data_IF_166793595243
#
_entry.id   IF_166793595243
#
_cell.length_a   1.000
_cell.length_b   1.000
_cell.length_c   1.000
_cell.angle_alpha   90.00
_cell.angle_beta   90.00
_cell.angle_gamma   90.00
#
_symmetry.space_group_name_H-M   'P 1'
#
loop_
_entity.id
_entity.type
_entity.pdbx_description
1 polymer ?
#
# COMPACT_ATOMS: atom_id res chain seq x y z
N UNK A 1 3.87 11.35 9.37
CA UNK A 1 2.54 10.47 8.80
C UNK A 1 2.63 9.60 9.75
N UNK A 2 1.51 8.90 9.69
CA UNK A 2 1.15 7.05 10.11
C UNK A 2 0.81 6.22 8.94
N UNK A 3 1.04 5.21 8.77
CA UNK A 3 0.85 4.14 7.73
C UNK A 3 0.51 2.98 8.64
N UNK A 4 -0.53 2.42 8.18
CA UNK A 4 -1.10 1.05 8.76
C UNK A 4 -1.36 0.29 7.93
N UNK A 5 -0.56 -0.90 7.32
CA UNK A 5 0.01 -1.65 6.54
C UNK A 5 0.15 -3.17 7.22
N UNK A 6 0.24 -3.95 5.64
CA UNK A 6 0.72 -5.31 6.82
C UNK A 6 -0.30 -6.16 6.25
N UNK A 7 -0.77 -6.93 6.96
CA UNK A 7 -1.57 -8.22 6.82
C UNK A 7 -2.88 -7.49 6.47
N UNK A 8 -3.65 -7.45 7.32
CA UNK A 8 -5.49 -6.59 6.81
C UNK A 8 -5.89 -5.79 7.90
N UNK A 9 -5.30 -4.37 8.30
CA UNK A 9 -5.36 -3.55 8.98
C UNK A 9 -7.23 -3.45 9.08
N UNK A 10 -7.76 -3.48 8.14
CA UNK A 10 -8.97 -3.43 7.77
C UNK A 10 -10.14 -4.37 8.85
N UNK A 11 -9.57 -5.87 9.37
CA UNK A 11 -9.56 -6.00 10.64
C UNK A 11 -10.05 -5.51 11.71
N UNK A 12 -9.94 -4.74 11.45
CA UNK A 12 -9.72 -3.80 13.32
C UNK A 12 -10.96 -3.46 13.19
N UNK A 13 -11.94 -3.37 14.51
CA UNK A 13 -12.82 -3.12 14.41
C UNK A 13 -12.60 -0.91 14.65
N UNK A 14 -13.45 -0.04 14.54
CA UNK A 14 -13.53 1.61 14.37
C UNK A 14 -13.48 1.57 15.89
N UNK A 15 -13.46 0.75 17.37
CA UNK A 15 -13.58 1.49 18.51
C UNK A 15 -12.01 1.26 18.55
N UNK A 16 -11.19 -0.31 18.01
CA UNK A 16 -10.11 -0.72 18.25
C UNK A 16 -8.87 0.50 17.54
N UNK A 17 -9.46 0.50 16.21
CA UNK A 17 -8.64 1.90 14.96
C UNK A 17 -8.66 3.46 16.33
N UNK A 18 -9.92 3.43 17.01
CA UNK A 18 -9.75 5.04 17.84
C UNK A 18 -8.52 4.41 18.73
N UNK A 19 -8.55 3.34 19.46
CA UNK A 19 -7.51 2.96 20.66
C UNK A 19 -6.26 3.31 20.33
N UNK A 20 -5.64 2.73 19.13
CA UNK A 20 -4.77 2.27 18.43
C UNK A 20 -4.42 3.97 18.00
N UNK A 21 -5.08 4.90 17.56
CA UNK A 21 -4.35 6.49 17.08
C UNK A 21 -4.53 7.37 18.21
N UNK A 22 -5.77 7.33 19.53
CA UNK A 22 -5.30 8.00 20.58
C UNK A 22 -4.07 7.35 21.67
N UNK A 23 -4.00 6.27 21.32
CA UNK A 23 -2.82 5.43 22.10
C UNK A 23 -1.20 5.97 21.58
N UNK A 24 -1.45 6.88 20.01
CA UNK A 24 0.03 7.44 19.18
C UNK A 24 0.05 8.96 19.81
N UNK A 25 -1.85 9.39 19.79
CA UNK A 25 -1.92 10.98 20.07
C UNK A 25 -1.04 11.24 21.54
N UNK A 26 -1.28 10.13 22.29
CA UNK A 26 -0.73 10.27 23.84
C UNK A 26 0.56 10.06 23.95
N UNK A 27 1.33 9.59 23.14
CA UNK A 27 2.86 9.48 23.43
C UNK A 27 3.55 10.22 22.45
N UNK A 28 3.24 10.43 21.35
CA UNK A 28 3.49 11.06 20.34
C UNK A 28 3.19 12.90 19.70
N UNK A 29 3.56 13.86 19.29
CA UNK A 29 3.34 15.00 18.58
C UNK A 29 2.92 14.22 17.60
N UNK A 30 1.82 14.66 17.34
CA UNK A 30 1.30 14.62 15.69
C UNK A 30 0.70 15.80 15.28
N UNK A 31 1.09 15.94 13.73
CA UNK A 31 0.99 17.32 13.05
C UNK A 31 -0.67 17.37 12.67
N UNK A 32 -1.20 18.59 13.40
CA UNK A 32 -2.28 18.62 12.61
C UNK A 32 -2.94 18.15 11.84
N UNK A 33 -2.09 18.36 9.96
CA UNK A 33 -2.70 17.82 9.33
C UNK A 33 -1.82 16.47 8.90
N UNK A 34 -1.52 15.50 9.91
CA UNK A 34 -0.34 14.75 9.32
C UNK A 34 -1.52 13.62 8.87
N UNK A 35 -0.88 13.13 7.71
CA UNK A 35 -1.49 11.82 6.82
C UNK A 35 -1.09 10.85 7.51
N UNK A 36 -2.94 10.13 7.78
CA UNK A 36 -2.74 8.95 8.71
C UNK A 36 -3.28 7.83 7.51
N UNK A 37 -2.82 7.16 7.10
CA UNK A 37 -3.02 6.62 5.85
C UNK A 37 -3.21 4.87 6.70
N UNK A 38 -4.60 3.73 6.16
CA UNK A 38 -4.53 2.76 6.26
C UNK A 38 -4.85 1.57 5.16
N UNK A 39 -3.91 0.45 4.97
CA UNK A 39 -4.55 -0.43 4.13
C UNK A 39 -5.94 -1.05 4.57
N UNK A 40 -6.65 -1.39 3.60
CA UNK A 40 -7.63 -2.12 3.55
C UNK A 40 -8.27 -3.42 1.95
N UNK A 41 -8.82 -3.82 2.23
CA UNK A 41 -9.39 -5.16 1.66
C UNK A 41 -10.52 -4.32 1.05
N UNK A 42 -11.24 -4.61 -0.47
CA UNK A 42 -12.44 -4.19 -0.91
C UNK A 42 -13.49 -5.34 -0.66
N UNK A 43 -13.44 -5.88 0.15
CA UNK A 43 -14.29 -6.82 1.02
C UNK A 43 -15.29 -5.75 1.57
N UNK A 44 -16.77 -6.36 1.70
CA UNK A 44 -18.26 -6.00 1.94
C UNK A 44 -18.43 -5.32 3.41
N UNK A 45 -17.34 -6.63 4.48
CA UNK A 45 -17.37 -6.09 5.50
C UNK A 45 -16.44 -5.19 6.10
N UNK A 46 -14.99 -4.95 5.47
CA UNK A 46 -14.35 -4.17 5.46
C UNK A 46 -14.37 -2.47 5.21
N UNK A 47 -15.69 -2.27 4.05
CA UNK A 47 -15.72 -1.70 3.27
C UNK A 47 -16.98 -1.04 4.24
N UNK A 48 -17.73 -1.90 4.63
CA UNK A 48 -18.64 -0.84 5.67
C UNK A 48 -18.48 0.13 6.84
N UNK A 49 -16.76 -0.49 7.37
CA UNK A 49 -16.18 0.35 8.59
C UNK A 49 -15.49 1.45 8.11
N UNK A 50 -15.58 2.03 6.69
CA UNK A 50 -14.46 3.13 6.41
C UNK A 50 -14.88 4.23 6.62
N UNK A 51 -16.53 5.07 7.35
CA UNK A 51 -16.37 5.86 8.24
C UNK A 51 -16.12 6.42 9.31
N UNK A 52 -16.32 4.64 10.25
CA UNK A 52 -15.31 4.52 11.46
C UNK A 52 -13.76 4.87 11.59
N UNK A 53 -13.32 4.12 10.30
CA UNK A 53 -12.06 4.69 10.08
C UNK A 53 -11.86 5.98 9.89
N UNK A 54 -12.42 6.33 9.51
CA UNK A 54 -12.78 8.49 9.21
C UNK A 54 -12.78 8.76 10.64
N UNK A 55 -13.78 8.42 11.15
CA UNK A 55 -14.03 8.82 12.21
C UNK A 55 -12.82 8.83 13.90
N UNK A 56 -12.52 7.48 13.63
CA UNK A 56 -11.10 7.54 14.41
C UNK A 56 -10.05 8.15 13.61
N UNK A 57 -9.93 8.80 12.71
CA UNK A 57 -8.90 10.27 12.12
C UNK A 57 -8.28 9.58 11.04
N UNK A 58 -8.54 8.24 10.65
CA UNK A 58 -8.22 7.89 9.18
C UNK A 58 -8.26 9.08 8.13
N UNK A 59 -7.10 9.80 7.32
CA UNK A 59 -7.67 10.34 6.23
C UNK A 59 -7.19 9.95 4.91
N UNK A 60 -6.66 8.90 4.93
CA UNK A 60 -6.58 8.39 3.32
C UNK A 60 -6.53 6.69 3.60
N UNK A 61 -6.82 5.86 2.78
CA UNK A 61 -7.53 4.97 2.31
C UNK A 61 -6.88 3.87 1.44
N UNK A 62 -6.15 3.13 1.18
CA UNK A 62 -4.98 2.62 0.63
C UNK A 62 -6.47 0.83 0.08
N UNK A 63 -6.88 0.82 -1.03
CA UNK A 63 -7.65 -0.14 -1.56
C UNK A 63 -6.62 -1.05 -2.31
N UNK A 64 -7.17 -2.76 -1.71
CA UNK A 64 -5.92 -3.72 -2.19
C UNK A 64 -6.86 -4.10 -3.87
N UNK A 65 -7.23 -3.68 -4.67
CA UNK A 65 -7.95 -4.37 -5.73
C UNK A 65 -7.51 -5.52 -6.79
N UNK A 66 -6.36 -4.92 -6.87
CA UNK A 66 -5.24 -5.91 -7.77
C UNK A 66 -6.23 -6.17 -9.61
N UNK A 67 -6.87 -6.21 -9.38
CA UNK A 67 -8.01 -6.64 -10.97
C UNK A 67 -9.44 -6.20 -11.08
N UNK A 68 -10.13 -5.90 -11.86
CA UNK A 68 -11.48 -6.19 -11.99
C UNK A 68 -11.65 -6.87 -13.34
N UNK A 69 -11.05 -8.17 -12.79
CA UNK A 69 -11.23 -9.34 -13.72
C UNK A 69 -11.64 -10.32 -12.73
N UNK A 70 -12.51 -10.84 -12.76
CA UNK A 70 -13.40 -11.61 -11.62
C UNK A 70 -11.78 -13.00 -11.58
N UNK A 71 -11.69 -13.87 -13.17
CA UNK A 71 -10.47 -14.83 -13.65
C UNK A 71 -9.35 -14.45 -12.81
N UNK A 72 -8.79 -13.11 -12.99
CA UNK A 72 -7.65 -12.99 -12.62
C UNK A 72 -7.48 -12.92 -11.13
N UNK A 73 -8.26 -12.28 -10.84
CA UNK A 73 -8.68 -12.32 -9.34
C UNK A 73 -8.76 -13.23 -8.09
N UNK A 74 -9.61 -14.73 -8.87
CA UNK A 74 -9.29 -15.90 -8.63
C UNK A 74 -8.12 -16.65 -8.71
N UNK A 75 -7.52 -16.35 -9.75
CA UNK A 75 -6.04 -16.52 -9.98
C UNK A 75 -4.87 -16.30 -8.84
N UNK A 76 -4.74 -15.24 -8.38
CA UNK A 76 -4.80 -14.51 -7.06
C UNK A 76 -5.21 -14.86 -5.69
N UNK A 77 -5.81 -15.51 -5.59
CA UNK A 77 -6.22 -16.21 -4.34
C UNK A 77 -7.26 -15.30 -3.70
N UNK A 78 -7.70 -14.36 -4.66
CA UNK A 78 -8.69 -13.01 -4.11
C UNK A 78 -9.70 -14.03 -3.95
N UNK A 79 -10.08 -13.00 -2.60
CA UNK A 79 -11.92 -14.04 -1.94
C UNK A 79 -12.99 -12.66 -2.21
N UNK A 80 -12.28 -11.45 -2.71
CA UNK A 80 -13.21 -10.93 -3.22
C UNK A 80 -13.81 -10.35 -4.87
N UNK A 81 -14.20 -9.96 -5.13
CA UNK A 81 -15.20 -9.81 -6.61
C UNK A 81 -14.84 -7.95 -7.04
N UNK A 82 -14.79 -8.14 -8.29
CA UNK A 82 -14.85 -6.70 -9.43
C UNK A 82 -15.81 -5.86 -8.83
N UNK A 83 -17.06 -6.18 -8.51
CA UNK A 83 -18.47 -5.35 -7.89
C UNK A 83 -18.14 -4.71 -6.38
N UNK A 84 -17.14 -5.47 -5.80
CA UNK A 84 -17.11 -5.38 -4.14
C UNK A 84 -15.80 -4.27 -4.19
N UNK A 85 -14.64 -4.06 -4.89
CA UNK A 85 -14.04 -3.30 -5.21
C UNK A 85 -14.30 -1.72 -6.11
N UNK A 86 -15.29 -1.94 -6.99
CA UNK A 86 -16.20 -1.01 -6.98
C UNK A 86 -16.76 -0.27 -5.73
N UNK A 87 -17.57 -0.99 -5.65
CA UNK A 87 -18.53 -0.35 -4.29
C UNK A 87 -17.31 0.33 -2.88
N UNK A 88 -16.46 -0.36 -2.88
CA UNK A 88 -15.14 0.50 -2.08
C UNK A 88 -14.95 1.51 -2.48
N UNK A 89 -14.47 1.65 -3.62
CA UNK A 89 -14.29 2.85 -4.32
C UNK A 89 -15.11 3.93 -4.16
N UNK A 90 -16.20 3.81 -4.50
CA UNK A 90 -17.37 4.66 -4.32
C UNK A 90 -17.71 4.96 -2.63
N UNK A 91 -17.88 4.42 -2.14
CA UNK A 91 -17.62 4.32 -0.51
C UNK A 91 -17.06 5.18 -0.04
N UNK A 92 -15.03 4.93 -0.36
CA UNK A 92 -14.19 6.44 0.03
C UNK A 92 -14.05 7.47 -1.06
N UNK A 93 -14.73 7.31 -2.00
CA UNK A 93 -14.91 8.72 -2.82
C UNK A 93 -16.16 9.76 -2.07
N UNK A 94 -16.93 8.95 -1.60
CA UNK A 94 -18.20 9.71 -1.11
C UNK A 94 -17.81 9.69 0.68
N UNK A 95 -16.44 9.84 1.25
CA UNK A 95 -16.22 10.01 2.48
C UNK A 95 -15.12 11.32 2.68
N UNK A 96 -15.14 12.29 3.32
CA UNK A 96 -14.56 13.23 3.25
C UNK A 96 -12.48 12.98 3.61
N UNK A 97 -12.59 11.92 2.75
CA UNK A 97 -10.97 11.45 3.23
C UNK A 97 -10.10 12.48 3.04
N UNK A 98 -8.97 12.70 2.86
CA UNK A 98 -8.12 13.58 2.35
C UNK A 98 -7.67 12.86 1.10
N UNK A 99 -7.56 11.82 1.04
CA UNK A 99 -7.08 10.67 -0.02
C UNK A 99 -8.02 9.21 -0.02
N UNK A 100 -7.56 8.94 -1.44
CA UNK A 100 -7.81 7.67 -1.18
C UNK A 100 -6.95 6.94 -2.59
N UNK A 101 -6.66 5.65 -2.89
CA UNK A 101 -5.82 4.89 -3.37
C UNK A 101 -6.36 3.39 -4.00
N UNK A 102 -6.61 2.86 -5.05
CA UNK A 102 -6.49 1.96 -5.78
C UNK A 102 -5.52 1.03 -6.21
N UNK A 103 -4.64 0.02 -5.45
CA UNK A 103 -3.60 -0.73 -5.72
C UNK A 103 -4.08 -1.76 -6.49
N UNK A 104 -3.23 -1.94 -8.26
CA UNK A 104 -3.66 -2.44 -9.30
C UNK A 104 -2.22 -2.95 -9.86
N UNK A 105 -2.82 -4.58 -10.10
CA UNK A 105 -1.26 -5.10 -10.51
C UNK A 105 -1.41 -5.36 -12.56
N UNK A 106 -0.12 -5.06 -12.86
CA UNK A 106 -0.14 -5.98 -14.49
C UNK A 106 0.52 -6.75 -14.29
N UNK A 107 1.10 -7.55 -15.41
CA UNK A 107 1.61 -8.52 -16.12
C UNK A 107 1.57 -9.96 -15.31
N UNK A 108 0.02 -10.30 -14.68
CA UNK A 108 -0.84 -11.12 -14.29
C UNK A 108 -0.64 -12.64 -15.32
N UNK A 109 -0.93 -13.43 -14.71
CA UNK A 109 -0.70 -15.04 -15.32
C UNK A 109 -1.52 -14.68 -16.24
N UNK A 110 -1.31 -15.19 -17.76
CA UNK A 110 -2.11 -15.25 -19.11
C UNK A 110 -2.93 -13.81 -19.52
N UNK A 111 -2.35 -12.69 -18.75
CA UNK A 111 -2.89 -11.49 -19.12
C UNK A 111 -2.43 -10.51 -20.49
N UNK A 112 -3.17 -10.43 -20.98
CA UNK A 112 -3.22 -9.49 -22.38
C UNK A 112 -3.48 -8.36 -22.13
N UNK A 113 -2.68 -7.56 -23.20
CA UNK A 113 -2.25 -6.21 -23.11
C UNK A 113 -3.36 -5.11 -22.90
N UNK A 114 -4.94 -5.60 -23.42
CA UNK A 114 -6.26 -5.12 -23.27
C UNK A 114 -6.77 -5.40 -22.16
N UNK A 115 -6.33 -6.48 -21.59
CA UNK A 115 -6.70 -6.62 -20.20
C UNK A 115 -6.05 -5.86 -19.24
N UNK A 116 -5.04 -5.90 -19.35
CA UNK A 116 -4.47 -4.97 -18.43
C UNK A 116 -4.81 -3.40 -18.45
N UNK A 117 -5.01 -2.75 -19.72
CA UNK A 117 -5.85 -1.52 -20.25
C UNK A 117 -6.76 -1.59 -19.40
N UNK A 118 -7.37 -2.39 -19.91
CA UNK A 118 -8.77 -2.54 -18.95
C UNK A 118 -9.50 -2.78 -17.98
N UNK A 119 -8.22 -2.93 -16.85
CA UNK A 119 -8.21 -2.89 -15.51
C UNK A 119 -8.13 -1.21 -14.76
N UNK A 120 -7.05 -0.96 -15.80
CA UNK A 120 -6.54 0.54 -15.92
C UNK A 120 -7.69 1.79 -15.86
N UNK A 121 -8.80 1.28 -17.24
CA UNK A 121 -9.48 2.10 -17.64
C UNK A 121 -10.44 2.23 -16.87
N UNK A 122 -11.12 1.26 -16.23
CA UNK A 122 -11.71 1.44 -15.28
C UNK A 122 -11.56 1.92 -13.49
N UNK A 123 -10.50 1.87 -13.07
CA UNK A 123 -10.06 2.38 -12.40
C UNK A 123 -9.77 4.10 -12.59
N UNK A 124 -9.79 4.08 -13.32
CA UNK A 124 -9.97 5.57 -14.16
C UNK A 124 -11.20 6.26 -14.07
N UNK A 125 -12.15 5.01 -14.33
CA UNK A 125 -13.76 5.58 -14.62
C UNK A 125 -14.36 5.83 -13.09
N UNK A 126 -13.65 5.13 -12.17
CA UNK A 126 -13.66 5.49 -10.80
C UNK A 126 -13.25 6.53 -9.93
N UNK A 127 -12.02 7.38 -10.92
CA UNK A 127 -11.72 8.28 -10.38
C UNK A 127 -11.20 8.25 -9.05
N UNK A 128 -10.33 7.94 -8.98
CA UNK A 128 -9.47 7.90 -7.33
C UNK A 128 -8.47 9.18 -7.56
N UNK A 129 -8.02 9.90 -6.70
CA UNK A 129 -7.30 10.37 -5.76
C UNK A 129 -6.03 10.35 -6.38
N UNK A 130 -5.66 8.64 -6.09
CA UNK A 130 -4.43 8.40 -6.05
C UNK A 130 -4.74 6.71 -6.74
N UNK A 131 -3.50 6.28 -7.46
CA UNK A 131 -3.00 5.41 -7.81
C UNK A 131 -2.04 4.28 -7.89
N UNK A 132 -1.73 3.29 -6.98
CA UNK A 132 -0.52 2.14 -7.10
C UNK A 132 -0.77 1.30 -8.49
N UNK A 133 0.34 1.37 -9.60
CA UNK A 133 0.08 0.48 -10.50
C UNK A 133 1.12 -0.10 -10.53
N UNK A 134 1.47 -1.09 -10.37
CA UNK A 134 2.47 -2.33 -10.47
C UNK A 134 3.10 -3.72 -11.21
N UNK A 135 3.29 -3.76 -11.27
CA UNK A 135 3.56 -5.33 -12.13
C UNK A 135 3.87 -6.49 -10.99
N UNK A 136 3.50 -7.36 -11.58
CA UNK A 136 3.87 -8.52 -10.30
C UNK A 136 4.90 -9.29 -10.78
N UNK A 137 5.74 -9.17 -9.34
CA UNK A 137 6.78 -9.96 -9.05
C UNK A 137 7.17 -11.11 -7.78
N UNK A 138 7.37 -12.42 -8.27
CA UNK A 138 7.45 -13.37 -7.82
C UNK A 138 8.41 -13.54 -6.66
N UNK A 139 7.51 -13.17 -5.71
CA UNK A 139 8.33 -12.95 -4.19
C UNK A 139 8.71 -14.90 -3.60
N UNK A 140 10.04 -14.83 -3.39
CA UNK A 140 10.50 -16.40 -2.56
C UNK A 140 9.54 -16.37 -1.39
N UNK A 141 9.58 -17.56 -1.07
CA UNK A 141 8.19 -17.93 0.25
C UNK A 141 6.75 -17.76 0.03
N UNK A 142 6.32 -17.24 -0.90
CA UNK A 142 4.88 -16.96 -1.91
C UNK A 142 3.99 -18.61 -2.11
N UNK A 143 3.19 -18.46 -2.40
CA UNK A 143 2.60 -19.39 -3.40
C UNK A 143 3.41 -19.73 -4.99
N UNK A 144 3.10 -18.35 -5.67
CA UNK A 144 3.71 -18.31 -6.76
C UNK A 144 5.15 -18.33 -6.58
N UNK A 145 6.20 -18.05 -5.53
CA UNK A 145 7.67 -18.41 -5.37
C UNK A 145 7.69 -20.39 -5.50
N UNK A 146 6.78 -20.87 -4.76
CA UNK A 146 6.39 -22.41 -5.04
C UNK A 146 6.00 -23.03 -6.13
N UNK A 147 5.14 -22.25 -7.26
CA UNK A 147 4.47 -22.59 -8.39
C UNK A 147 4.67 -21.67 -9.05
N UNK A 148 5.57 -21.02 -9.67
CA UNK A 148 5.82 -20.32 -10.59
C UNK A 148 4.75 -20.22 -11.64
N UNK A 149 3.90 -19.54 -11.75
CA UNK A 149 3.05 -19.45 -13.05
C UNK A 149 3.74 -18.76 -14.45
N UNK A 150 3.41 -18.97 -15.76
CA UNK A 150 4.33 -18.27 -16.82
C UNK A 150 3.66 -16.73 -16.84
N UNK A 151 4.47 -15.41 -16.92
CA UNK A 151 4.06 -14.44 -17.05
C UNK A 151 4.74 -13.88 -18.44
N UNK A 152 3.87 -12.58 -18.71
CA UNK A 152 4.15 -12.32 -20.48
C UNK A 152 5.49 -11.88 -20.03
N UNK A 153 6.18 -11.89 -21.26
CA UNK A 153 7.32 -12.13 -21.89
C UNK A 153 7.99 -10.27 -21.02
N UNK A 154 9.22 -9.99 -21.68
CA UNK A 154 9.73 -8.45 -21.33
C UNK A 154 9.06 -7.21 -22.05
N UNK A 155 8.86 -7.72 -23.43
CA UNK A 155 7.94 -6.51 -24.65
C UNK A 155 6.71 -6.60 -24.40
N UNK A 156 6.12 -7.98 -24.08
CA UNK A 156 4.66 -7.13 -23.69
C UNK A 156 4.83 -6.79 -22.29
N UNK A 157 5.25 -6.99 -21.43
CA UNK A 157 5.40 -6.04 -20.34
C UNK A 157 5.48 -4.64 -20.28
N UNK A 158 7.21 -4.41 -21.43
CA UNK A 158 7.01 -3.22 -22.03
C UNK A 158 5.79 -2.18 -22.34
N UNK A 159 5.26 -2.70 -23.42
CA UNK A 159 3.62 -2.80 -23.76
C UNK A 159 2.73 -2.11 -23.14
N UNK A 160 2.39 -2.93 -22.19
CA UNK A 160 1.35 -3.11 -20.88
C UNK A 160 1.82 -1.67 -20.61
N UNK A 161 3.41 -1.37 -19.70
CA UNK A 161 3.53 -0.39 -19.45
C UNK A 161 3.62 1.03 -19.93
N UNK A 162 4.09 1.00 -21.57
CA UNK A 162 4.17 2.25 -22.15
C UNK A 162 3.06 2.68 -22.19
N UNK A 163 1.81 2.06 -22.86
CA UNK A 163 0.34 2.45 -23.21
C UNK A 163 -0.50 2.48 -22.15
N UNK A 164 -0.31 2.11 -20.81
CA UNK A 164 -0.71 2.38 -19.30
C UNK A 164 -0.33 3.12 -19.28
N UNK A 165 1.07 4.12 -19.12
CA UNK A 165 1.13 5.08 -18.67
C UNK A 165 1.11 6.08 -19.22
N UNK A 166 0.83 5.89 -20.32
CA UNK A 166 0.13 7.05 -21.48
C UNK A 166 -1.42 7.61 -20.97
N UNK A 167 -2.18 6.23 -21.08
CA UNK A 167 -3.45 6.26 -20.17
C UNK A 167 -3.36 7.01 -18.94
N UNK A 168 -2.81 6.65 -18.12
CA UNK A 168 -2.65 7.19 -16.96
C UNK A 168 -2.68 8.86 -16.82
N UNK A 169 -1.31 8.99 -17.76
CA UNK A 169 -0.99 10.74 -17.84
C UNK A 169 -2.09 11.54 -19.08
N UNK A 170 -2.83 10.83 -19.91
CA UNK A 170 -3.96 11.51 -20.19
C UNK A 170 -5.40 11.81 -19.63
N UNK A 171 -5.29 10.98 -18.28
CA UNK A 171 -6.31 10.93 -17.42
C UNK A 171 -6.25 11.99 -16.39
N UNK A 172 -4.78 12.58 -15.91
CA UNK A 172 -4.13 13.60 -15.50
C UNK A 172 -3.81 13.01 -13.68
N UNK A 173 -2.94 11.95 -14.36
CA UNK A 173 -2.37 11.47 -12.91
C UNK A 173 -0.89 11.71 -13.34
N UNK A 174 -0.22 11.80 -12.33
CA UNK A 174 1.34 12.01 -12.28
C UNK A 174 2.09 10.74 -12.18
N UNK A 175 2.80 10.51 -12.31
CA UNK A 175 3.84 9.07 -11.43
C UNK A 175 4.86 10.34 -10.97
N UNK A 176 4.91 9.76 -9.84
CA UNK A 176 5.78 10.41 -8.78
C UNK A 176 6.92 9.67 -7.99
N UNK A 177 6.81 8.11 -8.30
CA UNK A 177 7.60 7.07 -7.84
C UNK A 177 7.20 5.80 -9.16
N UNK A 178 8.13 4.94 -8.63
CA UNK A 178 8.26 3.37 -9.84
C UNK A 178 6.60 3.73 -9.76
N UNK A 179 5.90 3.06 -9.01
CA UNK A 179 4.64 2.32 -9.29
C UNK A 179 3.45 3.12 -8.62
N UNK A 180 3.68 4.28 -8.44
CA UNK A 180 2.11 5.40 -7.70
C UNK A 180 2.67 6.96 -8.59
N UNK A 181 1.19 6.71 -9.02
CA UNK A 181 0.40 7.82 -9.70
C UNK A 181 -0.99 8.65 -9.09
N UNK A 182 -0.27 9.85 -9.17
CA UNK A 182 -1.45 10.82 -8.09
C UNK A 182 -1.71 11.85 -9.03
N UNK A 183 -2.83 12.57 -9.18
CA UNK A 183 -3.38 14.21 -9.08
C UNK A 183 -1.95 15.05 -8.24
N UNK A 184 -2.78 15.81 -8.92
CA UNK A 184 -1.34 17.28 -8.04
C UNK A 184 -1.59 17.10 -6.71
N UNK A 185 -1.13 17.39 -5.70
CA UNK A 185 -1.26 17.36 -4.22
C UNK A 185 -1.67 16.20 -3.22
N UNK A 186 -1.92 14.93 -4.24
CA UNK A 186 -2.66 14.03 -3.63
C UNK A 186 -1.42 12.86 -3.03
N UNK A 187 -0.27 12.86 -3.42
CA UNK A 187 1.01 12.13 -3.74
C UNK A 187 0.72 11.48 -2.35
N UNK A 188 1.28 10.26 -1.76
CA UNK A 188 1.39 9.88 -0.59
C UNK A 188 2.42 10.12 0.30
N UNK A 189 2.60 11.07 1.16
CA UNK A 189 3.35 11.52 2.06
C UNK A 189 4.16 10.50 2.86
N UNK A 190 3.98 9.21 3.21
CA UNK A 190 4.41 7.93 3.35
C UNK A 190 5.62 7.47 2.25
N UNK A 191 5.19 7.19 1.10
CA UNK A 191 5.46 6.88 -0.20
C UNK A 191 6.52 7.75 -0.34
N UNK A 192 6.54 8.80 -0.20
CA UNK A 192 7.60 9.97 -0.57
C UNK A 192 8.44 10.00 0.42
N UNK A 193 8.03 9.61 1.94
CA UNK A 193 9.22 9.49 2.77
C UNK A 193 9.87 8.87 2.84
N UNK A 194 9.52 7.45 2.17
CA UNK A 194 10.32 5.95 2.04
C UNK A 194 11.01 6.24 1.09
N UNK A 195 10.43 6.89 -0.06
CA UNK A 195 11.31 6.86 -1.50
C UNK A 195 12.61 7.99 -1.14
N UNK A 196 12.50 8.83 -0.10
CA UNK A 196 13.32 10.10 -0.28
C UNK A 196 14.35 9.79 1.53
N UNK A 197 14.40 8.52 1.25
CA UNK A 197 14.92 7.92 2.08
C UNK A 197 15.16 8.71 4.13
N UNK A 198 13.39 8.86 4.05
CA UNK A 198 13.30 10.18 5.44
C UNK A 198 13.10 8.86 6.82
N UNK A 199 13.26 9.07 7.79
CA UNK A 199 13.22 8.19 8.75
C UNK A 199 11.55 7.83 9.11
N UNK A 200 11.45 6.64 9.94
CA UNK A 200 10.24 6.15 10.25
C UNK A 200 10.88 4.71 11.66
N UNK A 201 9.19 5.00 12.48
CA UNK A 201 9.82 4.40 13.71
C UNK A 201 8.42 2.90 12.76
N UNK A 202 8.85 1.62 13.11
CA UNK A 202 8.52 0.45 12.99
C UNK A 202 8.07 -0.18 14.24
N UNK A 203 6.69 0.16 14.04
CA UNK A 203 6.30 -0.19 15.59
C UNK A 203 4.66 -1.55 15.28
N UNK A 204 4.83 -2.76 15.81
CA UNK A 204 4.48 -3.88 15.82
C UNK A 204 5.07 -5.32 15.44
N UNK A 205 4.82 -6.12 15.16
CA UNK A 205 5.09 -7.59 14.39
C UNK A 205 5.79 -7.43 13.23
N UNK A 206 6.96 -7.29 12.94
CA UNK A 206 7.97 -7.52 11.95
C UNK A 206 7.96 -6.59 11.07
N UNK A 207 7.43 -5.12 11.79
CA UNK A 207 7.52 -4.00 11.38
C UNK A 207 9.19 -3.29 11.18
N UNK A 208 10.05 -2.81 10.23
CA UNK A 208 11.04 -2.26 10.21
C UNK A 208 10.77 -0.78 10.41
N UNK A 209 12.40 0.05 11.01
CA UNK A 209 12.34 1.11 11.14
C UNK A 209 13.94 1.55 11.08
N UNK A 210 13.74 3.20 10.46
CA UNK A 210 15.01 3.97 9.95
C UNK A 210 14.90 4.84 10.92
N UNK A 211 15.89 4.95 11.25
CA UNK A 211 16.20 6.68 12.27
C UNK A 211 17.86 7.58 11.77
N UNK A 212 17.46 8.27 11.75
CA UNK A 212 19.24 8.92 11.19
C UNK A 212 19.21 10.07 12.37
N UNK A 213 20.55 10.09 13.25
CA UNK A 213 20.85 10.95 14.28
C UNK A 213 21.67 12.31 14.05
N UNK A 214 21.35 13.33 14.65
CA UNK A 214 22.22 14.49 14.55
C UNK A 214 23.88 14.23 14.09
N UNK A 215 24.41 13.20 14.45
CA UNK A 215 25.59 12.80 14.36
C UNK A 215 26.02 12.47 12.96
N UNK A 216 24.73 11.88 11.98
CA UNK A 216 24.79 11.05 11.04
C UNK A 216 24.52 9.62 11.42
N UNK A 217 24.76 9.31 11.87
CA UNK A 217 24.54 7.71 12.65
C UNK A 217 23.65 7.35 11.89
N UNK A 218 22.81 6.28 11.18
CA UNK A 218 21.42 5.94 11.16
C UNK A 218 21.78 4.47 11.51
N UNK A 219 19.91 4.41 12.43
CA UNK A 219 19.85 3.11 12.90
C UNK A 219 18.52 2.66 12.39
N UNK A 220 19.07 1.08 11.68
CA UNK A 220 17.80 0.32 11.42
C UNK A 220 17.67 -0.27 12.22
N UNK A 221 16.19 -0.85 12.57
CA UNK A 221 15.80 -1.25 13.22
C UNK A 221 14.81 -2.76 12.49
N UNK A 222 14.52 -4.17 12.78
CA UNK A 222 13.53 -4.96 13.15
C UNK A 222 12.91 -5.14 13.95
N UNK A 223 11.60 -5.62 13.95
CA UNK A 223 10.96 -5.87 15.07
C UNK A 223 10.74 -7.89 14.81
N UNK A 224 10.33 -8.27 15.70
CA UNK A 224 10.01 -10.01 15.64
C UNK A 224 9.00 -10.36 14.75
N UNK A 225 9.45 -10.70 13.78
CA UNK A 225 8.19 -11.16 12.91
C UNK A 225 7.43 -11.72 13.06
N UNK A 226 7.26 -12.87 14.35
CA UNK A 226 6.68 -14.24 14.28
C UNK A 226 6.09 -13.41 15.70
N UNK A 227 4.04 -13.38 15.38
CA UNK A 227 3.11 -12.84 16.33
C UNK A 227 3.03 -13.64 17.66
N UNK A 228 3.52 -15.02 17.89
CA UNK A 228 3.80 -15.94 19.44
C UNK A 228 5.41 -14.66 19.64
N UNK A 229 6.34 -14.63 19.09
CA UNK A 229 7.54 -14.20 19.77
C UNK A 229 6.87 -12.82 20.01
N UNK A 230 6.80 -11.84 19.88
CA UNK A 230 6.27 -10.32 19.83
C UNK A 230 5.45 -10.77 21.21
N UNK A 231 4.69 -11.37 20.85
CA UNK A 231 3.08 -11.62 22.12
C UNK A 231 3.85 -11.78 23.54
N UNK A 232 4.76 -12.51 23.42
CA UNK A 232 6.06 -13.19 24.26
C UNK A 232 6.84 -11.89 25.12
N UNK A 233 6.29 -10.53 24.47
CA UNK A 233 7.51 -9.64 24.82
C UNK A 233 8.70 -9.18 24.44
N UNK A 234 9.41 -10.34 23.04
CA UNK A 234 10.18 -10.12 22.27
C UNK A 234 9.92 -9.26 21.40
N UNK A 235 10.32 -7.97 21.04
CA UNK A 235 9.36 -7.36 20.18
C UNK A 235 10.93 -6.62 19.25
N UNK A 236 12.02 -7.00 19.51
CA UNK A 236 12.58 -6.39 18.44
C UNK A 236 13.85 -7.41 18.45
N UNK A 237 13.64 -7.92 16.78
CA UNK A 237 14.64 -9.49 16.30
C UNK A 237 16.31 -8.45 16.10
N UNK A 238 16.52 -6.80 15.36
CA UNK A 238 17.81 -6.67 15.22
C UNK A 238 17.76 -5.17 15.07
N UNK A 239 18.97 -4.64 15.47
CA UNK A 239 19.20 -3.37 15.46
C UNK A 239 20.51 -3.33 14.95
N UNK A 240 20.94 -2.61 14.17
CA UNK A 240 22.26 -2.15 13.72
C UNK A 240 22.50 -1.15 13.27
N UNK A 241 23.34 -0.42 13.27
CA UNK A 241 24.23 0.82 12.48
C UNK A 241 24.55 1.03 11.33
N UNK A 242 23.91 1.74 10.38
CA UNK A 242 24.32 1.63 9.06
C UNK A 242 25.60 2.37 8.64
N UNK A 243 26.61 1.61 8.23
CA UNK A 243 28.02 1.25 7.78
C UNK A 243 28.08 2.55 7.04
N UNK A 244 29.26 3.34 6.89
CA UNK A 244 29.45 4.36 6.07
C UNK A 244 29.13 3.60 4.49
N UNK A 245 29.88 2.68 4.55
CA UNK A 245 29.80 2.16 2.99
C UNK A 245 28.81 1.62 2.37
N UNK A 246 27.76 0.96 3.53
CA UNK A 246 26.58 0.60 3.05
C UNK A 246 25.47 1.53 2.67
N UNK A 247 26.13 3.24 3.08
CA UNK A 247 24.69 3.95 3.01
C UNK A 247 24.39 4.29 1.32
N UNK A 248 25.01 4.17 0.12
CA UNK A 248 24.54 4.17 -0.83
C UNK A 248 23.69 3.11 -1.72
N UNK A 249 23.53 2.26 -0.43
CA UNK A 249 23.06 0.60 -1.18
C UNK A 249 21.70 1.23 -0.49
N UNK A 250 21.21 1.79 0.44
CA UNK A 250 20.18 1.98 1.58
C UNK A 250 19.30 2.56 0.52
N UNK A 251 17.94 2.54 1.07
CA UNK A 251 16.58 2.29 0.20
C UNK A 251 15.91 2.22 1.47
#
# INVERSE_FOLDING_TARGET
TIFIGGGTPSLLSGPAMQTLLDGVRARLPLAADAEITMEANPGTVEADRFVDYQRAGVNRISIGVQSFSEEKLKRLGRIHGPQEAKRAAKLASGLGLRSFNLDLMHGLPDQSLEEALGDLRQAIELNPPHLSWYQLTIEPNTLFGSRPPVLPDDDALWDIFEQGHQLLTAAGYQQYETSAYAKPGYQCQHNLNYWRFGDYIGIGCGAHGKVTFPDGRILRTTKTRHPRGFMQGRYLESQRDVEAADKPFEF
#
